data_IF_373878242027
#
_entry.id   IF_373878242027
#
_cell.length_a   1.000
_cell.length_b   1.000
_cell.length_c   1.000
_cell.angle_alpha   90.00
_cell.angle_beta   90.00
_cell.angle_gamma   90.00
#
_symmetry.space_group_name_H-M   'P 1'
#
loop_
_entity.id
_entity.type
_entity.pdbx_description
1 polymer ?
#
# COMPACT_ATOMS: atom_id res chain seq x y z
N UNK A 1 -14.20 -15.53 49.72
CA UNK A 1 -13.75 -16.93 49.33
C UNK A 1 -14.98 -16.63 47.83
N UNK A 2 -14.20 -17.03 46.22
CA UNK A 2 -14.66 -16.95 45.65
C UNK A 2 -15.84 -17.97 45.09
N UNK A 3 -17.16 -17.20 44.60
CA UNK A 3 -18.19 -17.99 44.40
C UNK A 3 -18.80 -17.91 43.26
N UNK A 4 -18.87 -19.19 42.00
CA UNK A 4 -19.64 -18.76 40.65
C UNK A 4 -20.90 -18.72 40.65
N UNK A 5 -21.41 -18.09 40.41
CA UNK A 5 -22.69 -18.09 39.96
C UNK A 5 -23.49 -18.59 38.86
N UNK A 6 -22.93 -19.24 38.47
CA UNK A 6 -23.18 -19.82 36.77
C UNK A 6 -23.52 -20.92 36.96
N UNK A 7 -22.43 -22.05 37.71
CA UNK A 7 -22.24 -23.12 38.50
C UNK A 7 -22.53 -23.54 39.84
N UNK A 8 -22.67 -22.24 40.88
CA UNK A 8 -23.37 -22.29 42.21
C UNK A 8 -22.30 -23.29 42.64
N UNK A 9 -20.80 -23.21 42.40
CA UNK A 9 -20.13 -24.03 42.96
C UNK A 9 -19.18 -22.79 43.51
N UNK A 10 -18.22 -23.32 44.95
CA UNK A 10 -17.43 -22.11 45.54
C UNK A 10 -15.88 -22.43 44.38
N UNK A 11 -15.49 -21.75 44.19
CA UNK A 11 -13.87 -21.68 43.61
C UNK A 11 -12.92 -22.55 44.46
N UNK A 12 -13.38 -21.94 45.93
CA UNK A 12 -11.97 -22.32 46.69
C UNK A 12 -10.82 -21.29 46.58
N UNK A 13 -11.45 -20.03 46.25
CA UNK A 13 -10.51 -19.01 45.58
C UNK A 13 -10.13 -18.34 46.87
N UNK A 14 -9.46 -17.61 47.63
CA UNK A 14 -9.26 -16.28 48.85
C UNK A 14 -9.12 -15.50 47.94
N UNK A 15 -9.68 -14.44 48.15
CA UNK A 15 -9.38 -12.43 47.37
C UNK A 15 -9.19 -12.11 48.55
N UNK A 16 -8.10 -11.56 48.45
CA UNK A 16 -7.54 -11.08 50.07
C UNK A 16 -8.13 -9.06 49.54
N UNK A 17 -8.67 -8.88 50.42
CA UNK A 17 -8.99 -7.26 50.30
C UNK A 17 -10.39 -6.85 49.69
N UNK A 18 -11.30 -8.04 49.12
CA UNK A 18 -12.38 -7.93 48.84
C UNK A 18 -13.52 -8.62 49.49
N UNK A 19 -14.11 -7.82 50.11
CA UNK A 19 -15.32 -8.48 50.89
C UNK A 19 -16.41 -9.37 50.26
N UNK A 20 -16.34 -10.64 50.87
CA UNK A 20 -17.47 -11.76 49.52
C UNK A 20 -18.73 -11.42 49.58
N UNK A 21 -19.18 -11.71 48.10
CA UNK A 21 -20.90 -11.33 48.28
C UNK A 21 -21.65 -12.15 49.03
N UNK A 22 -22.78 -12.21 49.99
CA UNK A 22 -23.43 -12.83 50.42
C UNK A 22 -24.46 -13.50 49.88
N UNK A 23 -24.69 -14.90 49.27
CA UNK A 23 -25.02 -15.64 48.55
C UNK A 23 -26.13 -16.68 49.41
N UNK A 24 -26.47 -16.29 50.76
CA UNK A 24 -27.52 -16.94 51.12
C UNK A 24 -28.56 -17.65 50.87
N UNK A 25 -29.24 -16.57 50.62
CA UNK A 25 -30.75 -16.73 49.50
C UNK A 25 -30.54 -17.18 48.48
N UNK A 26 -29.70 -17.30 47.54
CA UNK A 26 -29.93 -17.80 46.03
C UNK A 26 -29.31 -19.41 46.42
N UNK A 27 -28.36 -19.70 47.40
CA UNK A 27 -28.02 -20.99 47.62
C UNK A 27 -29.07 -21.55 48.30
N UNK A 28 -30.05 -20.82 49.09
CA UNK A 28 -31.00 -21.78 50.10
C UNK A 28 -32.70 -22.48 48.44
N UNK A 29 -32.25 -20.83 47.62
CA UNK A 29 -33.81 -21.09 46.86
C UNK A 29 -33.31 -22.76 45.78
N UNK A 30 -31.65 -23.00 45.96
CA UNK A 30 -31.24 -24.10 44.98
C UNK A 30 -31.39 -25.05 45.76
N UNK A 31 -30.70 -25.42 47.14
CA UNK A 31 -31.48 -26.57 47.94
C UNK A 31 -32.96 -26.85 48.13
N UNK A 32 -33.99 -26.07 47.98
CA UNK A 32 -34.99 -26.37 47.40
C UNK A 32 -36.02 -25.17 48.34
N UNK A 33 -35.52 -24.35 48.73
CA UNK A 33 -36.47 -23.41 49.89
C UNK A 33 -37.13 -23.04 49.17
N UNK A 34 -38.46 -22.58 49.13
CA UNK A 34 -39.80 -22.08 48.39
C UNK A 34 -39.65 -21.01 47.91
N UNK A 35 -39.70 -20.50 46.61
CA UNK A 35 -39.42 -19.07 46.28
C UNK A 35 -40.45 -17.72 47.00
N UNK A 36 -41.55 -18.15 46.97
CA UNK A 36 -42.43 -17.41 48.23
C UNK A 36 -41.35 -16.66 49.83
N UNK A 37 -40.44 -17.76 50.46
CA UNK A 37 -40.11 -17.99 51.53
C UNK A 37 -38.87 -16.58 51.45
N UNK A 38 -38.15 -17.79 50.18
CA UNK A 38 -36.40 -16.79 49.76
C UNK A 38 -37.20 -15.67 49.16
N UNK A 39 -38.70 -15.11 48.65
CA UNK A 39 -38.25 -13.56 48.46
C UNK A 39 -39.09 -12.98 49.61
N UNK A 40 -40.00 -13.10 50.56
CA UNK A 40 -39.74 -12.53 51.64
C UNK A 40 -39.14 -12.73 52.47
N UNK A 41 -37.89 -13.25 52.64
CA UNK A 41 -37.23 -13.06 53.38
C UNK A 41 -35.62 -11.99 52.44
N UNK A 42 -35.85 -12.12 51.85
CA UNK A 42 -35.32 -10.72 50.71
C UNK A 42 -35.80 -9.44 51.01
N UNK A 43 -37.01 -9.13 51.22
CA UNK A 43 -37.81 -7.85 52.17
C UNK A 43 -36.98 -7.66 53.46
N UNK A 44 -36.76 -8.29 54.56
CA UNK A 44 -36.44 -7.83 55.75
C UNK A 44 -34.85 -7.64 55.73
N UNK A 45 -33.79 -8.16 54.82
CA UNK A 45 -32.67 -8.01 54.51
C UNK A 45 -32.42 -6.37 54.10
N UNK A 46 -32.91 -5.44 53.43
CA UNK A 46 -33.16 -4.17 53.31
C UNK A 46 -32.71 -4.37 52.10
N UNK A 47 -32.68 -2.83 51.70
CA UNK A 47 -32.06 -2.24 50.50
C UNK A 47 -30.39 -1.90 50.61
N UNK A 48 -30.05 -1.47 52.09
CA UNK A 48 -28.61 -0.90 52.00
C UNK A 48 -27.42 -1.87 51.96
N UNK A 49 -27.86 -3.66 52.29
CA UNK A 49 -27.41 -4.50 51.98
C UNK A 49 -27.34 -5.28 50.75
N UNK A 50 -28.21 -4.96 49.80
CA UNK A 50 -28.31 -5.31 48.19
C UNK A 50 -27.36 -3.93 47.56
N UNK A 51 -27.88 -2.96 47.86
CA UNK A 51 -26.79 -2.01 46.92
C UNK A 51 -25.07 -2.52 47.32
N UNK A 52 -24.73 -2.70 48.59
CA UNK A 52 -23.46 -3.03 48.55
C UNK A 52 -22.73 -4.44 48.43
N UNK A 53 -23.77 -5.55 48.07
CA UNK A 53 -23.66 -6.94 47.33
C UNK A 53 -23.66 -6.54 45.32
N UNK A 54 -24.54 -5.71 45.32
CA UNK A 54 -24.16 -5.18 43.72
C UNK A 54 -23.00 -4.34 43.46
N UNK A 55 -22.51 -4.01 44.20
CA UNK A 55 -21.31 -3.16 44.10
C UNK A 55 -19.98 -3.94 44.29
N UNK A 56 -19.93 -4.98 45.00
CA UNK A 56 -19.19 -5.76 45.00
C UNK A 56 -19.22 -7.18 44.07
N UNK A 57 -20.69 -7.09 43.66
CA UNK A 57 -20.48 -7.93 41.87
C UNK A 57 -20.04 -7.64 40.92
N UNK A 58 -20.04 -5.78 41.22
CA UNK A 58 -19.33 -5.25 39.84
C UNK A 58 -17.94 -4.89 40.19
N UNK A 59 -17.36 -5.07 41.15
CA UNK A 59 -16.10 -5.43 41.66
C UNK A 59 -15.69 -6.19 40.95
N UNK A 60 -15.72 -7.29 41.60
CA UNK A 60 -15.29 -8.66 41.20
C UNK A 60 -15.47 -9.41 39.09
N UNK A 61 -16.86 -8.45 38.89
CA UNK A 61 -16.91 -8.69 37.60
C UNK A 61 -15.99 -7.75 36.42
N UNK A 62 -15.59 -6.68 37.15
CA UNK A 62 -14.72 -5.61 36.97
C UNK A 62 -13.16 -6.21 37.25
N UNK A 63 -12.91 -6.83 38.31
CA UNK A 63 -11.41 -7.55 38.28
C UNK A 63 -11.03 -8.72 37.32
N UNK A 64 -12.65 -9.65 37.07
CA UNK A 64 -11.88 -10.52 36.26
C UNK A 64 -11.83 -10.33 34.62
N UNK A 65 -12.30 -9.50 34.16
CA UNK A 65 -12.24 -8.76 33.45
C UNK A 65 -10.82 -8.13 33.05
N UNK A 66 -10.44 -7.37 33.96
CA UNK A 66 -8.94 -7.38 33.80
C UNK A 66 -8.19 -8.07 33.78
N UNK A 67 -8.11 -9.02 34.52
CA UNK A 67 -7.26 -10.24 34.39
C UNK A 67 -7.12 -11.58 33.80
N UNK A 68 -8.49 -10.94 33.07
CA UNK A 68 -8.30 -11.76 31.75
C UNK A 68 -7.77 -11.01 30.64
N UNK A 69 -8.06 -9.84 30.32
CA UNK A 69 -7.67 -8.83 29.30
C UNK A 69 -5.63 -8.88 29.93
N UNK A 70 -5.78 -9.03 31.19
CA UNK A 70 -4.14 -8.98 30.98
C UNK A 70 -3.39 -10.17 30.51
N UNK A 71 -4.11 -11.29 30.64
CA UNK A 71 -3.34 -12.51 29.99
C UNK A 71 -3.43 -12.09 29.01
N UNK A 72 -4.40 -12.23 28.35
CA UNK A 72 -4.72 -12.23 26.92
C UNK A 72 -3.32 -10.98 26.16
N UNK A 73 -3.22 -9.59 27.05
CA UNK A 73 -2.17 -8.71 26.59
C UNK A 73 -0.91 -9.54 26.95
N UNK A 74 -0.51 -10.00 27.74
CA UNK A 74 0.75 -10.78 27.99
C UNK A 74 1.08 -11.86 26.54
N UNK A 75 -0.13 -12.71 26.55
CA UNK A 75 0.17 -13.80 25.33
C UNK A 75 0.41 -13.14 24.41
N UNK A 76 -0.02 -11.85 23.71
CA UNK A 76 0.01 -11.27 22.36
C UNK A 76 1.58 -10.23 22.76
N UNK A 77 2.20 -9.94 23.20
CA UNK A 77 3.63 -9.28 23.66
C UNK A 77 3.99 -10.33 23.58
N UNK A 78 3.75 -12.07 24.33
CA UNK A 78 4.87 -12.95 23.76
C UNK A 78 5.02 -13.01 22.33
N UNK A 79 3.85 -13.57 22.06
CA UNK A 79 3.81 -13.82 20.49
C UNK A 79 4.40 -12.99 19.82
N UNK A 80 4.30 -11.21 19.93
CA UNK A 80 4.98 -10.25 19.58
C UNK A 80 5.90 -9.95 19.14
N UNK A 81 6.84 -10.40 20.33
CA UNK A 81 8.26 -10.45 20.74
C UNK A 81 8.77 -11.89 19.85
N UNK A 82 8.02 -13.10 19.75
CA UNK A 82 9.02 -14.10 19.28
C UNK A 82 8.56 -14.06 17.72
N UNK A 83 7.89 -13.27 16.71
CA UNK A 83 7.49 -12.87 15.72
C UNK A 83 8.73 -12.43 14.94
N UNK A 84 8.52 -10.39 16.34
CA UNK A 84 9.53 -9.49 16.00
C UNK A 84 11.05 -10.34 15.97
N UNK A 85 11.25 -11.19 16.87
CA UNK A 85 12.77 -11.70 16.40
C UNK A 85 13.02 -12.65 15.55
N UNK A 86 12.15 -13.28 15.05
CA UNK A 86 11.90 -14.65 14.39
C UNK A 86 12.69 -13.35 12.57
N UNK A 87 11.76 -12.18 12.63
CA UNK A 87 11.43 -11.19 11.06
C UNK A 87 12.54 -10.66 10.98
N UNK A 88 13.22 -10.21 12.05
CA UNK A 88 14.39 -9.49 12.32
C UNK A 88 15.83 -10.56 12.23
N UNK A 89 15.93 -11.60 12.77
CA UNK A 89 16.53 -12.60 12.18
C UNK A 89 17.10 -13.16 10.51
N UNK A 90 15.48 -13.18 10.37
CA UNK A 90 15.45 -13.12 8.61
C UNK A 90 15.61 -12.13 7.80
N UNK A 91 15.37 -10.93 8.01
CA UNK A 91 16.00 -9.64 7.66
C UNK A 91 17.52 -9.46 7.62
N UNK A 92 18.16 -9.40 8.56
CA UNK A 92 19.59 -9.79 8.76
C UNK A 92 20.20 -10.49 8.13
N UNK A 93 19.61 -12.07 8.05
CA UNK A 93 20.61 -13.32 7.41
C UNK A 93 20.06 -12.28 5.74
N UNK A 94 19.32 -11.94 5.55
CA UNK A 94 18.77 -11.54 4.11
C UNK A 94 19.19 -10.25 3.38
N UNK A 95 20.16 -9.74 4.33
CA UNK A 95 20.66 -8.13 4.45
C UNK A 95 22.19 -8.82 3.91
N UNK A 96 22.63 -9.61 4.48
CA UNK A 96 23.82 -10.21 4.68
C UNK A 96 24.32 -11.07 3.30
N UNK A 97 22.95 -12.09 3.13
CA UNK A 97 23.30 -12.74 1.34
C UNK A 97 23.39 -11.39 0.56
N UNK A 98 22.22 -10.53 0.31
CA UNK A 98 22.31 -9.53 -0.64
C UNK A 98 23.88 -8.91 -0.52
N UNK A 99 24.32 -8.36 0.50
CA UNK A 99 26.25 -8.15 0.61
C UNK A 99 27.06 -8.76 0.02
N UNK A 100 27.02 -10.29 0.59
CA UNK A 100 27.87 -11.13 -0.26
C UNK A 100 27.79 -10.98 -1.45
N UNK A 101 26.44 -10.80 -2.42
CA UNK A 101 26.17 -11.66 -3.40
C UNK A 101 26.50 -9.92 -4.42
N UNK A 102 26.21 -9.17 -3.48
CA UNK A 102 26.90 -7.69 -4.21
C UNK A 102 28.23 -7.77 -4.52
N UNK A 103 28.88 -7.99 -3.13
CA UNK A 103 30.65 -8.25 -3.56
C UNK A 103 30.86 -9.07 -4.20
N UNK A 104 30.53 -9.89 -4.21
CA UNK A 104 30.85 -11.20 -5.46
C UNK A 104 30.27 -11.00 -6.80
N UNK A 105 29.17 -10.24 -7.17
CA UNK A 105 29.15 -9.98 -8.32
C UNK A 105 30.13 -8.07 -8.66
N UNK A 106 30.36 -7.58 -7.93
CA UNK A 106 31.41 -6.51 -7.81
C UNK A 106 32.89 -7.32 -8.34
N UNK A 107 33.25 -8.16 -7.70
CA UNK A 107 34.13 -8.80 -7.79
C UNK A 107 34.39 -9.20 -9.02
N UNK A 108 33.06 -10.06 -9.74
CA UNK A 108 33.27 -10.90 -10.51
C UNK A 108 33.58 -9.77 -12.08
N UNK A 109 32.21 -8.70 -12.09
CA UNK A 109 32.21 -7.87 -12.88
C UNK A 109 33.97 -6.99 -13.11
N UNK A 110 34.55 -6.89 -12.35
CA UNK A 110 35.85 -6.42 -12.30
C UNK A 110 36.98 -7.12 -13.11
N UNK A 111 37.05 -8.51 -12.31
CA UNK A 111 37.87 -9.26 -13.21
C UNK A 111 37.72 -9.61 -14.67
N UNK A 112 35.70 -9.68 -14.93
CA UNK A 112 35.82 -9.25 -16.09
C UNK A 112 36.10 -8.68 -17.06
N UNK A 113 36.09 -7.13 -16.66
CA UNK A 113 36.67 -5.93 -17.01
C UNK A 113 38.04 -6.22 -17.18
N UNK A 114 38.99 -6.67 -15.90
CA UNK A 114 40.50 -6.47 -15.65
C UNK A 114 40.90 -7.65 -17.35
N UNK A 115 40.33 -8.99 -17.58
CA UNK A 115 40.44 -9.70 -18.41
C UNK A 115 40.03 -9.38 -19.71
N UNK A 116 38.76 -8.52 -20.06
CA UNK A 116 38.86 -7.92 -21.05
C UNK A 116 39.84 -6.97 -21.49
N UNK A 117 40.13 -5.91 -20.94
CA UNK A 117 41.06 -5.10 -21.45
C UNK A 117 42.31 -5.65 -21.08
N UNK A 118 43.06 -6.92 -20.59
CA UNK A 118 44.63 -7.55 -20.98
C UNK A 118 44.03 -8.41 -22.40
N UNK A 119 42.68 -8.79 -22.86
CA UNK A 119 42.81 -9.56 -24.35
C UNK A 119 43.12 -7.84 -25.09
N UNK A 120 42.70 -6.72 -24.61
CA UNK A 120 42.29 -5.93 -25.99
C UNK A 120 44.04 -5.65 -25.91
N UNK A 121 44.59 -5.52 -24.84
CA UNK A 121 45.92 -4.71 -25.02
C UNK A 121 46.77 -5.88 -25.26
N UNK A 122 46.09 -7.45 -25.89
CA UNK A 122 47.15 -8.19 -26.76
C UNK A 122 46.87 -7.88 -28.29
N UNK A 123 45.64 -7.37 -28.68
CA UNK A 123 45.26 -7.48 -29.90
C UNK A 123 46.15 -6.14 -30.53
N UNK A 124 46.13 -4.60 -30.05
CA UNK A 124 46.59 -3.74 -29.47
C UNK A 124 48.28 -4.17 -30.15
N UNK A 125 48.58 -4.90 -29.03
CA UNK A 125 50.15 -5.15 -29.03
C UNK A 125 50.55 -6.25 -30.59
N UNK A 126 49.63 -6.75 -30.99
CA UNK A 126 49.91 -7.49 -32.17
C UNK A 126 50.24 -6.64 -33.25
N UNK A 127 48.97 -5.80 -33.83
CA UNK A 127 48.91 -4.60 -34.22
C UNK A 127 49.91 -3.52 -34.77
N UNK A 128 50.68 -3.27 -33.49
CA UNK A 128 52.24 -2.70 -33.12
C UNK A 128 52.75 -3.22 -34.11
N UNK A 129 52.97 -4.46 -33.62
CA UNK A 129 54.50 -5.52 -33.96
C UNK A 129 54.59 -5.87 -35.59
N UNK A 130 53.74 -4.96 -36.92
CA UNK A 130 53.69 -5.45 -37.83
C UNK A 130 53.27 -4.12 -39.15
N UNK A 131 53.95 -4.72 -40.00
CA UNK A 131 53.09 -3.64 -41.23
C UNK A 131 51.65 -3.85 -41.55
N UNK A 132 50.83 -2.34 -40.88
CA UNK A 132 49.44 -2.71 -40.46
C UNK A 132 48.70 -2.99 -42.09
N UNK A 133 48.08 -3.93 -42.21
CA UNK A 133 47.50 -4.51 -43.58
C UNK A 133 45.86 -4.08 -43.11
N UNK A 134 45.41 -3.55 -44.49
CA UNK A 134 43.85 -3.43 -44.01
C UNK A 134 43.01 -4.50 -43.42
N UNK A 135 43.44 -6.02 -44.02
CA UNK A 135 43.33 -6.84 -43.48
C UNK A 135 43.49 -7.14 -41.78
N UNK A 136 44.69 -6.93 -41.55
CA UNK A 136 44.49 -7.42 -40.07
C UNK A 136 43.67 -6.36 -38.75
N UNK A 137 44.02 -4.96 -39.71
CA UNK A 137 42.99 -3.88 -39.24
C UNK A 137 41.22 -4.25 -38.65
N UNK A 138 40.97 -5.21 -39.87
CA UNK A 138 39.64 -5.35 -40.10
C UNK A 138 39.57 -6.83 -39.17
N UNK A 139 40.51 -7.96 -39.27
CA UNK A 139 40.61 -9.50 -38.00
C UNK A 139 40.86 -8.47 -36.36
N UNK A 140 41.46 -7.07 -36.14
CA UNK A 140 41.07 -6.98 -35.01
C UNK A 140 39.79 -6.59 -34.75
N UNK A 141 39.47 -5.60 -35.23
CA UNK A 141 38.22 -4.70 -35.50
C UNK A 141 36.79 -6.41 -35.14
N UNK A 142 37.14 -7.42 -35.38
CA UNK A 142 36.28 -8.81 -35.28
C UNK A 142 36.15 -9.11 -34.10
N UNK A 143 37.52 -9.26 -33.39
CA UNK A 143 38.18 -9.85 -32.22
C UNK A 143 37.63 -8.85 -31.25
N UNK A 144 37.78 -7.25 -31.33
CA UNK A 144 37.50 -6.45 -30.39
C UNK A 144 35.58 -6.70 -30.28
N UNK A 145 34.95 -6.21 -31.05
CA UNK A 145 33.64 -6.90 -30.87
C UNK A 145 33.23 -8.20 -30.22
N UNK A 146 34.10 -9.40 -30.56
CA UNK A 146 34.00 -10.55 -29.67
C UNK A 146 34.03 -10.24 -28.63
N UNK A 147 35.04 -9.67 -28.12
CA UNK A 147 35.44 -9.33 -26.44
C UNK A 147 34.47 -8.25 -26.08
N UNK A 148 33.76 -7.63 -27.00
CA UNK A 148 32.32 -6.72 -26.72
C UNK A 148 31.43 -7.69 -25.86
N UNK A 149 31.01 -8.50 -26.89
CA UNK A 149 29.60 -9.37 -26.98
C UNK A 149 30.08 -10.73 -25.79
N UNK A 150 31.31 -10.97 -25.48
CA UNK A 150 31.81 -12.15 -24.55
C UNK A 150 31.40 -11.18 -23.16
N UNK A 151 31.74 -9.81 -22.95
CA UNK A 151 32.23 -9.25 -21.45
C UNK A 151 31.06 -8.61 -21.14
N UNK A 152 30.06 -8.03 -22.33
CA UNK A 152 28.93 -7.19 -22.00
C UNK A 152 27.92 -8.23 -21.00
N UNK A 153 27.56 -7.47 -20.13
CA UNK A 153 26.29 -8.44 -19.37
C UNK A 153 25.70 -8.88 -20.38
N UNK A 154 25.20 -9.94 -20.27
CA UNK A 154 24.17 -10.25 -21.44
C UNK A 154 22.95 -9.54 -21.15
N UNK A 155 22.45 -8.53 -22.31
CA UNK A 155 21.59 -7.37 -21.46
C UNK A 155 20.45 -8.98 -21.40
N UNK A 156 19.80 -9.23 -20.29
CA UNK A 156 19.27 -10.56 -20.39
C UNK A 156 18.04 -9.72 -21.59
N UNK A 157 17.88 -10.50 -22.69
CA UNK A 157 16.83 -10.60 -23.05
C UNK A 157 15.62 -9.64 -22.71
N UNK A 158 14.43 -9.14 -23.13
CA UNK A 158 13.48 -8.69 -22.10
C UNK A 158 12.91 -10.55 -22.77
N UNK A 159 12.64 -10.54 -21.46
CA UNK A 159 11.79 -12.32 -21.42
C UNK A 159 11.22 -12.34 -22.03
N UNK A 160 11.08 -13.83 -23.21
CA UNK A 160 10.40 -13.51 -24.55
C UNK A 160 8.87 -13.65 -23.54
N UNK A 161 7.58 -12.81 -24.25
CA UNK A 161 6.85 -12.85 -24.15
C UNK A 161 5.64 -13.62 -23.70
N UNK A 162 5.38 -14.04 -22.60
CA UNK A 162 4.89 -15.26 -21.80
C UNK A 162 3.46 -14.84 -22.41
N UNK A 163 2.92 -15.94 -22.78
CA UNK A 163 1.39 -15.84 -23.40
C UNK A 163 0.43 -14.82 -22.61
N UNK A 164 -0.27 -14.19 -23.18
CA UNK A 164 -0.70 -13.10 -22.06
C UNK A 164 -1.63 -13.49 -21.28
N UNK A 165 -1.99 -13.43 -19.85
CA UNK A 165 -3.17 -13.42 -19.19
C UNK A 165 -4.09 -12.62 -19.51
N UNK A 166 -5.48 -13.71 -19.50
CA UNK A 166 -6.68 -12.96 -19.72
C UNK A 166 -7.69 -13.15 -18.17
N UNK A 167 -8.18 -12.25 -17.59
CA UNK A 167 -8.51 -12.97 -16.34
C UNK A 167 -10.32 -12.96 -16.90
N UNK A 168 -10.55 -13.82 -16.12
CA UNK A 168 -11.86 -14.70 -16.06
C UNK A 168 -12.53 -14.13 -14.96
N UNK A 169 -14.08 -14.19 -15.14
CA UNK A 169 -15.44 -13.44 -13.65
C UNK A 169 -14.57 -14.94 -13.11
N UNK A 170 -14.49 -14.78 -11.67
CA UNK A 170 -13.93 -15.43 -10.79
C UNK A 170 -12.67 -15.42 -10.40
N UNK A 171 -11.78 -15.34 -11.67
CA UNK A 171 -10.20 -15.21 -11.00
C UNK A 171 -9.65 -13.96 -10.14
N UNK A 172 -9.13 -14.71 -9.15
CA UNK A 172 -8.23 -13.55 -7.96
C UNK A 172 -6.84 -13.36 -9.01
N UNK A 173 -7.12 -11.46 -8.79
CA UNK A 173 -5.73 -11.03 -9.49
C UNK A 173 -5.33 -10.24 -8.36
N UNK A 174 -3.61 -9.62 -8.67
CA UNK A 174 -3.61 -8.35 -7.75
C UNK A 174 -3.28 -7.06 -8.24
N UNK A 175 -3.92 -6.21 -7.97
CA UNK A 175 -3.93 -4.78 -8.41
C UNK A 175 -2.59 -4.35 -7.59
N UNK A 176 -1.56 -3.92 -8.61
CA UNK A 176 0.11 -3.54 -7.76
C UNK A 176 -0.20 -2.19 -6.89
N UNK A 177 -0.75 -0.89 -7.79
CA UNK A 177 -1.49 0.17 -7.45
C UNK A 177 -2.10 0.19 -6.02
N UNK A 178 -2.97 -1.06 -5.78
CA UNK A 178 -3.46 -0.93 -4.46
C UNK A 178 -2.61 -2.11 -3.50
N UNK A 179 -1.94 -2.57 -4.13
CA UNK A 179 -1.13 -3.71 -3.59
C UNK A 179 -2.00 -5.01 -2.99
N UNK A 180 -3.46 -5.14 -3.09
CA UNK A 180 -4.08 -5.73 -2.73
C UNK A 180 -4.53 -6.92 -3.66
N UNK A 181 -5.02 -7.82 -3.46
CA UNK A 181 -6.04 -9.15 -4.16
C UNK A 181 -7.26 -8.68 -4.14
N UNK A 182 -7.41 -8.79 -5.46
CA UNK A 182 -8.84 -8.55 -6.06
C UNK A 182 -9.93 -9.65 -7.01
N UNK A 183 -11.15 -9.83 -6.96
CA UNK A 183 -12.22 -11.47 -7.38
C UNK A 183 -12.19 -10.70 -8.41
N UNK A 184 -12.38 -11.17 -9.99
CA UNK A 184 -13.13 -10.17 -11.37
C UNK A 184 -14.51 -10.94 -11.00
N UNK A 185 -15.62 -9.82 -11.38
CA UNK A 185 -16.77 -10.15 -11.06
C UNK A 185 -17.16 -9.64 -12.04
N UNK A 186 -16.78 -9.11 -12.91
CA UNK A 186 -17.14 -9.22 -14.84
C UNK A 186 -15.80 -8.65 -15.60
N UNK A 187 -16.02 -9.52 -16.77
CA UNK A 187 -14.67 -9.39 -17.96
C UNK A 187 -14.38 -8.38 -18.14
N UNK A 188 -13.76 -7.96 -18.98
CA UNK A 188 -13.29 -6.99 -20.05
C UNK A 188 -14.45 -6.37 -20.66
N UNK A 189 -14.63 -4.67 -20.42
CA UNK A 189 -15.92 -4.26 -21.62
C UNK A 189 -15.04 -3.62 -22.75
N UNK A 190 -15.67 -3.24 -23.88
CA UNK A 190 -15.44 -2.73 -24.74
C UNK A 190 -14.28 -1.91 -24.65
N UNK A 191 -14.36 -1.42 -23.67
CA UNK A 191 -12.88 0.00 -22.95
C UNK A 191 -11.96 -0.69 -21.99
N UNK A 192 -11.67 -2.26 -22.01
CA UNK A 192 -10.90 -2.78 -21.85
C UNK A 192 -10.76 -3.03 -20.06
N UNK A 193 -11.96 -2.51 -19.59
CA UNK A 193 -12.30 -1.84 -17.89
C UNK A 193 -12.87 -3.48 -17.20
N UNK A 194 -12.41 -4.10 -16.27
CA UNK A 194 -12.88 -4.35 -15.11
C UNK A 194 -13.16 -4.15 -13.85
N UNK A 195 -14.86 -4.75 -13.57
CA UNK A 195 -15.25 -4.46 -12.31
C UNK A 195 -14.85 -5.88 -11.33
N UNK A 196 -14.17 -5.35 -10.16
CA UNK A 196 -13.21 -6.14 -9.23
C UNK A 196 -14.03 -5.84 -8.45
N UNK A 197 -13.97 -6.97 -7.20
CA UNK A 197 -14.41 -6.81 -5.64
C UNK A 197 -12.83 -7.19 -4.99
N UNK A 198 -12.55 -6.13 -3.87
CA UNK A 198 -11.95 -5.75 -3.24
C UNK A 198 -12.22 -5.86 -1.76
N UNK A 199 -12.59 -7.14 -1.10
CA UNK A 199 -13.16 -7.18 0.44
C UNK A 199 -14.37 -7.06 -0.13
N UNK A 200 -15.17 -6.33 0.98
CA UNK A 200 -16.87 -5.43 0.76
C UNK A 200 -16.85 -4.31 -0.63
N UNK A 201 -16.03 -3.81 -1.02
CA UNK A 201 -15.81 -2.78 -1.98
C UNK A 201 -15.88 -3.28 -3.43
N UNK A 202 -16.29 -2.37 -4.36
CA UNK A 202 -16.22 -2.48 -5.62
C UNK A 202 -15.94 -1.68 -6.33
N UNK A 203 -14.95 -2.01 -7.33
CA UNK A 203 -14.05 -0.91 -8.30
C UNK A 203 -13.63 -1.31 -9.56
N UNK A 204 -13.71 -0.45 -10.46
CA UNK A 204 -13.67 -0.49 -12.12
C UNK A 204 -12.25 -0.41 -11.93
N UNK A 205 -11.42 -1.31 -12.96
CA UNK A 205 -10.05 -1.14 -12.94
C UNK A 205 -9.71 -1.74 -14.55
N UNK A 206 -8.57 -0.76 -14.76
CA UNK A 206 -8.05 -1.09 -16.13
C UNK A 206 -7.99 -2.46 -16.68
N UNK A 207 -7.64 -3.20 -17.84
CA UNK A 207 -6.87 -4.56 -17.95
C UNK A 207 -5.30 -4.31 -17.95
N UNK A 208 -4.97 -3.00 -18.06
CA UNK A 208 -3.40 -2.76 -17.86
C UNK A 208 -2.66 -2.68 -16.79
N UNK A 209 -3.72 -2.46 -15.49
CA UNK A 209 -3.60 -2.28 -14.38
C UNK A 209 -3.72 -3.46 -13.02
N UNK A 210 -3.87 -4.44 -13.76
CA UNK A 210 -4.24 -5.97 -13.17
C UNK A 210 -2.88 -7.05 -13.47
N UNK A 211 -2.62 -7.71 -12.44
CA UNK A 211 -1.75 -8.56 -12.80
C UNK A 211 -2.19 -10.13 -12.05
N UNK A 212 -2.07 -10.94 -12.78
CA UNK A 212 -2.40 -12.88 -12.12
C UNK A 212 -1.76 -12.58 -10.70
N UNK A 213 -1.61 -13.35 -9.71
CA UNK A 213 -1.35 -14.01 -8.68
C UNK A 213 -0.02 -13.94 -8.72
N UNK A 214 0.70 -14.38 -10.04
CA UNK A 214 2.06 -14.95 -10.05
C UNK A 214 2.74 -13.70 -10.87
N UNK A 215 2.23 -12.74 -10.81
CA UNK A 215 2.68 -11.58 -11.23
C UNK A 215 2.76 -11.42 -12.87
N UNK A 216 1.92 -11.90 -13.75
CA UNK A 216 1.68 -11.69 -14.99
C UNK A 216 0.47 -10.57 -15.55
N UNK A 217 0.91 -9.94 -16.44
CA UNK A 217 0.51 -8.62 -17.15
C UNK A 217 -0.54 -9.02 -18.04
N UNK A 218 -1.65 -9.03 -18.32
CA UNK A 218 -2.92 -8.97 -19.75
C UNK A 218 -2.33 -8.76 -20.58
N UNK A 219 -2.85 -9.22 -22.24
CA UNK A 219 -2.40 -8.71 -23.45
C UNK A 219 -3.45 -8.20 -23.61
N UNK A 220 -3.01 -6.36 -24.12
CA UNK A 220 -4.16 -5.54 -24.47
C UNK A 220 -3.76 -5.84 -26.14
N UNK A 221 -4.94 -6.25 -27.11
CA UNK A 221 -5.38 -6.84 -28.09
C UNK A 221 -4.76 -5.68 -28.62
N UNK A 222 -3.77 -5.26 -29.81
CA UNK A 222 -3.71 -4.14 -30.97
C UNK A 222 -4.99 -4.45 -31.83
N UNK A 223 -5.35 -4.12 -31.76
CA UNK A 223 -6.18 -3.95 -33.10
C UNK A 223 -5.90 -3.31 -34.37
N UNK A 224 -5.91 -3.86 -35.15
CA UNK A 224 -4.75 -3.74 -36.94
C UNK A 224 -5.62 -2.81 -37.54
N UNK A 225 -4.26 -1.44 -37.33
CA UNK A 225 -4.89 -0.73 -38.54
C UNK A 225 -3.32 -0.44 -39.67
N UNK A 226 -3.27 -1.80 -40.39
CA UNK A 226 -2.11 -1.90 -41.52
C UNK A 226 -3.10 -3.34 -42.07
N UNK A 227 -3.95 -2.66 -43.14
CA UNK A 227 -4.61 -3.17 -44.41
C UNK A 227 -5.83 -2.44 -44.99
N UNK A 228 -5.73 -1.06 -45.35
CA UNK A 228 -6.37 -0.70 -46.33
C UNK A 228 -6.09 0.51 -46.99
N UNK A 229 -4.81 1.27 -47.57
CA UNK A 229 -4.42 2.12 -47.93
C UNK A 229 -3.62 1.82 -49.65
N UNK A 230 -3.77 0.28 -50.04
CA UNK A 230 -3.60 0.29 -51.48
C UNK A 230 -3.93 0.09 -52.30
N UNK A 231 -5.25 0.28 -53.51
CA UNK A 231 -5.81 0.20 -54.00
C UNK A 231 -7.15 1.18 -54.34
N UNK A 232 -7.63 2.16 -54.95
CA UNK A 232 -8.06 3.50 -55.78
C UNK A 232 -7.64 4.51 -55.86
N UNK A 233 -6.58 5.16 -56.52
CA UNK A 233 -6.92 6.30 -57.03
C UNK A 233 -6.99 5.71 -58.76
N UNK A 234 -8.32 6.01 -58.74
CA UNK A 234 -8.68 6.75 -60.16
C UNK A 234 -10.32 6.47 -60.29
N UNK A 235 -11.27 7.25 -60.03
CA UNK A 235 -11.83 8.20 -61.02
C UNK A 235 -13.08 9.29 -60.33
N UNK A 236 -13.32 10.07 -60.55
CA UNK A 236 -14.28 11.29 -60.62
C UNK A 236 -14.64 11.87 -59.19
N UNK A 237 -14.20 13.11 -59.13
CA UNK A 237 -14.75 14.39 -59.18
C UNK A 237 -16.22 14.46 -59.16
N UNK A 238 -16.50 15.57 -58.30
CA UNK A 238 -17.72 16.07 -58.02
C UNK A 238 -18.06 16.23 -56.33
N UNK A 239 -17.87 17.67 -56.16
CA UNK A 239 -18.69 18.72 -55.16
C UNK A 239 -19.05 18.05 -53.99
N UNK A 240 -18.87 18.76 -52.96
CA UNK A 240 -18.98 20.22 -52.00
C UNK A 240 -18.92 20.67 -50.66
N UNK A 241 -18.44 21.23 -50.23
CA UNK A 241 -18.33 22.54 -49.44
C UNK A 241 -19.11 21.44 -48.03
N UNK A 242 -19.26 22.02 -47.06
CA UNK A 242 -17.91 22.70 -45.84
C UNK A 242 -18.60 22.51 -44.28
N UNK A 243 -17.96 22.91 -43.39
CA UNK A 243 -16.50 23.29 -42.96
C UNK A 243 -15.69 22.63 -41.55
N UNK A 244 -14.79 22.73 -41.35
CA UNK A 244 -13.89 22.27 -39.63
C UNK A 244 -14.10 23.19 -39.13
N UNK A 245 -13.91 22.82 -37.79
CA UNK A 245 -13.89 24.10 -36.59
C UNK A 245 -12.68 23.36 -35.57
N UNK A 246 -11.37 24.04 -35.10
CA UNK A 246 -10.38 23.59 -34.51
C UNK A 246 -10.70 23.55 -33.00
N UNK A 247 -10.07 22.12 -32.62
CA UNK A 247 -9.44 22.75 -31.21
C UNK A 247 -7.92 21.98 -30.99
N UNK A 248 -6.94 23.18 -30.99
CA UNK A 248 -5.40 22.84 -31.03
C UNK A 248 -5.41 22.00 -29.89
N UNK A 249 -4.91 21.07 -29.09
CA UNK A 249 -3.99 20.70 -28.47
C UNK A 249 -2.94 20.85 -28.10
N UNK A 250 -2.23 22.46 -27.54
CA UNK A 250 -1.26 22.58 -26.86
C UNK A 250 -0.13 21.15 -26.10
N UNK A 251 1.17 20.92 -26.40
CA UNK A 251 1.67 19.99 -25.98
C UNK A 251 2.07 20.53 -24.21
N UNK A 252 1.40 19.90 -22.96
CA UNK A 252 1.20 20.59 -21.84
C UNK A 252 2.12 20.18 -21.03
N UNK A 253 3.28 20.91 -20.85
CA UNK A 253 4.58 20.84 -20.36
C UNK A 253 4.04 20.69 -18.74
N UNK A 254 3.98 19.38 -17.52
CA UNK A 254 3.94 19.63 -16.55
C UNK A 254 5.09 20.07 -15.80
N UNK A 255 5.00 21.17 -14.75
CA UNK A 255 6.45 22.06 -13.97
C UNK A 255 6.47 20.79 -13.21
N UNK A 256 7.83 20.70 -13.03
CA UNK A 256 8.89 19.52 -12.22
C UNK A 256 8.36 20.34 -10.53
N UNK A 257 7.73 19.14 -9.89
CA UNK A 257 7.10 19.97 -8.72
C UNK A 257 7.60 19.82 -7.20
N UNK A 258 8.95 20.76 -7.08
CA UNK A 258 9.36 20.48 -5.95
C UNK A 258 9.10 20.87 -4.94
N UNK A 259 9.87 19.90 -3.83
CA UNK A 259 8.86 20.03 -2.34
C UNK A 259 9.80 20.69 -1.56
N UNK A 260 9.76 21.60 -0.80
CA UNK A 260 10.93 22.57 -0.11
C UNK A 260 10.00 23.19 1.58
N UNK A 261 10.91 23.37 2.44
CA UNK A 261 10.27 23.47 3.67
C UNK A 261 8.90 25.12 2.99
N UNK A 262 9.37 25.59 2.22
CA UNK A 262 8.70 27.27 2.22
C UNK A 262 7.12 27.13 1.11
N UNK A 263 7.35 25.56 0.90
CA UNK A 263 5.85 25.68 0.27
C UNK A 263 5.45 24.12 1.26
N UNK A 264 5.74 23.58 2.37
CA UNK A 264 5.05 22.83 3.15
C UNK A 264 4.40 23.16 4.11
N UNK A 265 2.69 22.69 4.45
CA UNK A 265 2.45 22.69 5.61
C UNK A 265 2.12 21.48 6.35
N UNK A 266 2.21 21.87 7.71
CA UNK A 266 2.19 20.64 8.28
C UNK A 266 0.83 21.09 9.54
N UNK A 267 -0.23 20.28 9.03
CA UNK A 267 -1.71 19.99 9.96
C UNK A 267 -2.26 19.48 10.58
N UNK A 268 -1.03 18.23 11.10
CA UNK A 268 -1.28 16.58 11.69
C UNK A 268 -1.56 17.37 13.12
N UNK A 269 -2.69 17.21 13.78
CA UNK A 269 -3.40 17.45 14.93
C UNK A 269 -3.79 18.54 15.47
N UNK A 270 -4.34 19.15 14.06
CA UNK A 270 -5.38 20.62 14.45
C UNK A 270 -6.52 19.87 14.05
N UNK A 271 -7.57 20.96 14.24
CA UNK A 271 -8.97 20.66 13.93
C UNK A 271 -8.48 21.46 12.51
N UNK A 272 -10.41 21.32 12.10
CA UNK A 272 -10.56 21.53 10.85
C UNK A 272 -10.13 23.31 10.52
N UNK A 273 -11.43 23.59 11.35
CA UNK A 273 -11.19 25.44 11.25
C UNK A 273 -10.13 25.89 11.53
N UNK A 274 -9.10 25.12 12.11
CA UNK A 274 -7.99 25.78 12.57
C UNK A 274 -7.17 25.62 11.23
N UNK A 275 -7.34 24.80 10.51
CA UNK A 275 -5.97 24.01 9.30
C UNK A 275 -6.88 24.81 8.57
N UNK A 276 -7.95 25.18 8.07
CA UNK A 276 -8.18 26.28 7.22
C UNK A 276 -7.69 27.49 6.85
N UNK A 277 -7.21 28.01 8.15
CA UNK A 277 -6.50 29.48 8.56
C UNK A 277 -5.30 29.10 8.11
N UNK A 278 -5.20 28.62 8.82
CA UNK A 278 -3.21 28.22 8.46
C UNK A 278 -3.12 27.57 7.15
N UNK A 279 -4.27 27.06 6.07
CA UNK A 279 -3.57 27.02 4.51
C UNK A 279 -3.78 28.42 3.58
N UNK A 280 -5.07 29.18 4.11
CA UNK A 280 -5.48 30.35 3.78
C UNK A 280 -3.64 31.10 4.28
N UNK A 281 -3.31 31.25 5.43
CA UNK A 281 -2.24 32.19 5.27
C UNK A 281 -1.00 31.58 4.23
N UNK A 282 -0.63 30.10 4.08
CA UNK A 282 -0.12 29.09 3.81
C UNK A 282 -0.07 29.97 2.54
N UNK A 283 -1.05 30.21 1.69
CA UNK A 283 -1.00 30.71 -0.04
C UNK A 283 -0.39 31.57 -0.15
N UNK A 284 -0.53 32.65 0.91
CA UNK A 284 0.41 34.25 0.68
C UNK A 284 2.12 33.82 0.30
N UNK A 285 2.17 32.53 1.06
CA UNK A 285 3.70 32.05 1.00
C UNK A 285 4.44 31.46 0.05
N UNK A 286 3.30 30.34 -0.23
CA UNK A 286 3.42 29.72 -1.88
C UNK A 286 2.83 29.94 -3.10
N UNK A 287 2.44 31.03 -3.28
CA UNK A 287 2.26 31.88 -4.58
C UNK A 287 3.18 32.16 -5.45
N UNK A 288 4.71 32.27 -4.69
CA UNK A 288 6.02 32.32 -5.14
C UNK A 288 6.52 31.14 -5.95
N UNK A 289 6.06 29.95 -5.26
CA UNK A 289 6.42 28.58 -5.85
C UNK A 289 5.23 27.77 -6.87
N UNK A 290 4.46 28.50 -6.99
CA UNK A 290 2.74 28.11 -7.51
C UNK A 290 2.44 27.01 -7.07
N UNK A 291 2.81 25.84 -6.06
CA UNK A 291 2.58 24.72 -5.24
C UNK A 291 1.89 24.84 -4.18
N UNK A 292 1.16 24.50 -3.20
CA UNK A 292 1.33 24.49 -1.74
C UNK A 292 1.42 22.61 -1.24
N UNK A 293 2.02 22.28 -0.76
CA UNK A 293 1.91 20.96 -0.08
C UNK A 293 1.69 21.01 1.90
N UNK A 294 0.28 19.83 1.49
CA UNK A 294 -0.49 20.25 2.71
C UNK A 294 -0.25 19.10 3.20
N UNK A 295 0.25 18.80 4.61
CA UNK A 295 0.54 17.45 5.61
C UNK A 295 -0.66 17.78 6.18
N UNK A 296 -1.90 16.60 6.05
CA UNK A 296 -3.37 16.70 7.40
C UNK A 296 -2.77 15.22 7.89
N UNK A 297 -2.09 14.72 7.27
CA UNK A 297 -1.93 12.91 7.57
C UNK A 297 -3.16 12.03 7.16
N UNK A 298 -2.97 10.36 7.48
CA UNK A 298 -3.82 9.52 7.44
C UNK A 298 -5.12 9.37 7.92
N UNK A 299 -5.15 9.49 9.11
CA UNK A 299 -6.05 9.20 10.18
C UNK A 299 -7.56 8.78 9.96
N UNK A 300 -8.39 9.74 10.89
CA UNK A 300 -9.56 9.52 10.44
C UNK A 300 -10.73 9.75 8.86
N UNK A 301 -9.24 10.50 8.31
CA UNK A 301 -9.97 11.15 6.72
C UNK A 301 -10.52 12.72 7.31
N UNK A 302 -11.23 12.70 8.42
CA UNK A 302 -11.92 13.98 8.60
C UNK A 302 -10.96 15.51 8.32
N UNK A 303 -9.70 15.57 8.43
CA UNK A 303 -9.20 16.84 7.67
C UNK A 303 -8.65 16.77 6.66
N UNK A 304 -8.76 15.76 5.72
CA UNK A 304 -8.20 15.58 4.40
C UNK A 304 -9.63 15.93 3.54
N UNK A 305 -11.06 15.72 4.23
CA UNK A 305 -12.15 15.84 3.72
C UNK A 305 -12.60 17.65 3.77
N UNK A 306 -12.50 18.47 4.81
CA UNK A 306 -12.39 19.05 5.32
C UNK A 306 -11.35 20.28 4.13
N UNK A 307 -10.31 20.17 4.21
CA UNK A 307 -9.30 20.77 3.97
C UNK A 307 -9.64 20.66 1.94
N UNK A 308 -10.19 19.41 1.55
CA UNK A 308 -9.94 19.21 -0.13
C UNK A 308 -11.73 19.96 -0.04
N UNK A 309 -12.96 20.18 0.72
CA UNK A 309 -13.84 21.07 0.51
C UNK A 309 -13.56 22.16 0.43
N UNK A 310 -12.37 22.91 1.65
CA UNK A 310 -12.00 24.04 1.25
C UNK A 310 -11.22 24.48 -0.33
N UNK A 311 -10.29 24.04 -0.32
CA UNK A 311 -9.74 23.83 -1.33
C UNK A 311 -10.44 24.11 -3.08
N UNK A 312 -11.39 23.53 -2.93
CA UNK A 312 -12.86 23.57 -3.79
C UNK A 312 -12.95 24.51 -4.08
N UNK A 313 -13.70 25.20 -2.98
CA UNK A 313 -13.68 27.24 -2.73
C UNK A 313 -12.94 27.89 -2.99
N UNK A 314 -11.87 27.46 -3.00
CA UNK A 314 -10.94 28.57 -2.83
C UNK A 314 -10.49 29.22 -4.26
N UNK A 315 -10.49 30.79 -4.38
CA UNK A 315 -10.45 31.15 -5.35
C UNK A 315 -8.71 31.42 -6.02
N UNK A 316 -7.94 31.24 -5.43
CA UNK A 316 -6.25 30.88 -5.25
C UNK A 316 -5.87 29.54 -5.91
N UNK A 317 -6.77 28.86 -5.94
CA UNK A 317 -6.45 27.01 -6.18
C UNK A 317 -6.92 26.79 -7.54
N UNK A 318 -6.15 26.60 -8.28
CA UNK A 318 -6.29 26.23 -10.31
C UNK A 318 -6.29 24.71 -9.97
N UNK A 319 -5.60 23.95 -9.19
CA UNK A 319 -6.12 22.49 -9.09
C UNK A 319 -5.39 21.48 -7.98
N UNK A 320 -5.99 20.46 -7.52
CA UNK A 320 -5.34 19.96 -6.28
C UNK A 320 -5.24 18.33 -6.18
N UNK A 321 -4.10 18.09 -6.12
CA UNK A 321 -4.27 16.40 -6.14
C UNK A 321 -3.63 15.91 -4.79
N UNK A 322 -4.02 14.18 -4.93
CA UNK A 322 -3.43 13.67 -3.71
C UNK A 322 -1.95 12.98 -4.58
N UNK A 323 -1.12 14.02 -3.21
CA UNK A 323 0.24 13.44 -3.74
C UNK A 323 0.77 11.72 -3.37
N UNK A 324 1.88 11.80 -4.76
CA UNK A 324 2.30 9.90 -4.88
C UNK A 324 2.44 9.11 -3.89
N UNK A 325 2.64 7.77 -3.70
CA UNK A 325 2.64 7.27 -2.32
C UNK A 325 4.45 7.22 -2.08
N UNK A 326 5.20 7.58 -2.36
CA UNK A 326 6.95 8.04 -2.46
C UNK A 326 6.67 9.45 -1.66
N UNK A 327 5.81 10.42 -1.40
CA UNK A 327 6.06 11.56 -1.12
C UNK A 327 4.58 11.97 -0.04
N UNK A 328 3.88 10.66 0.37
CA UNK A 328 3.20 10.47 1.53
C UNK A 328 1.54 10.33 1.06
N UNK A 329 1.57 9.89 0.01
CA UNK A 329 -0.08 8.85 -0.86
C UNK A 329 -0.79 9.71 0.23
N UNK A 330 -2.28 9.38 0.32
CA UNK A 330 -3.29 9.57 1.23
C UNK A 330 -3.21 10.72 2.02
N UNK A 331 -2.13 11.03 2.85
CA UNK A 331 -2.14 12.02 3.99
C UNK A 331 -1.47 13.15 4.08
N UNK A 332 -1.04 13.48 2.07
CA UNK A 332 -0.96 14.67 1.70
C UNK A 332 -1.14 14.91 0.44
N UNK A 333 -1.74 16.59 0.39
CA UNK A 333 -2.44 16.98 -0.32
C UNK A 333 -1.48 18.12 -1.33
N UNK A 334 -1.53 18.27 -2.93
CA UNK A 334 -0.71 19.16 -3.29
C UNK A 334 -1.69 20.10 -3.73
N UNK A 335 -1.48 21.64 -3.77
CA UNK A 335 -2.43 22.32 -4.40
C UNK A 335 -1.69 23.33 -5.06
N UNK A 336 -2.56 23.40 -6.38
CA UNK A 336 -1.83 24.03 -7.55
C UNK A 336 -2.59 25.62 -7.52
N UNK A 337 -1.54 26.53 -7.12
CA UNK A 337 -2.06 27.95 -7.29
C UNK A 337 -2.08 28.73 -8.19
N UNK A 338 -2.75 29.50 -9.15
CA UNK A 338 -3.37 30.43 -9.66
C UNK A 338 -2.65 31.53 -10.12
#
# INVERSE_FOLDING_TARGET
>A
MEFDDSSLQPTYRLLWGIPGRSNALTIAKRLGLLPEIANLAATYVGGASEDVNQVIAGLEAQRRRQETKAREATQLLQQTEMLHREVSQKAATLQERERELKLGQEAAVQQAIAAAKAEVAQVIRRLQQGPASAQDAQEATLALNQIGEKHLPSRKEPAKPKPGFRPQVGDRIRIPRVGQTAEVLSGPDNNEELTVRFGMMKMTVKLAEIESLDGQKPEIAKRAEEQEKTQNSRLKAGSQSAPPQNSNVKPQTSPVTVRTSQNTIDLRGMRVSEAEREVDQAFSAAMESGVLWIIHGKGTGQLRKGIHEFLESHPLVSHYEIAGTAEGGSGVTIAYLR
#
